data_IF_910197443456
#
_entry.id   IF_910197443456
#
_cell.length_a   1.000
_cell.length_b   1.000
_cell.length_c   1.000
_cell.angle_alpha   90.00
_cell.angle_beta   90.00
_cell.angle_gamma   90.00
#
_symmetry.space_group_name_H-M   'P 1'
#
loop_
_entity.id
_entity.type
_entity.pdbx_description
1 polymer ?
#
# COMPACT_ATOMS: atom_id res chain seq x y z
N UNK A 1 -24.66 -100.63 -94.47
CA UNK A 1 -24.05 -100.47 -93.34
C UNK A 1 -22.44 -100.41 -92.93
N UNK A 2 -22.01 -99.11 -92.75
CA UNK A 2 -20.54 -98.91 -92.96
C UNK A 2 -19.72 -100.02 -91.63
N UNK A 3 -18.89 -100.47 -92.73
CA UNK A 3 -17.79 -101.39 -91.95
C UNK A 3 -16.87 -100.77 -90.71
N UNK A 4 -17.22 -99.53 -91.08
CA UNK A 4 -15.59 -98.69 -90.47
C UNK A 4 -16.76 -98.06 -89.08
N UNK A 5 -17.65 -98.18 -88.93
CA UNK A 5 -18.64 -97.57 -88.08
C UNK A 5 -18.89 -98.88 -86.97
N UNK A 6 -18.86 -99.85 -87.80
CA UNK A 6 -18.71 -101.39 -86.71
C UNK A 6 -17.13 -101.65 -85.95
N UNK A 7 -16.57 -101.18 -86.55
CA UNK A 7 -14.98 -101.50 -85.82
C UNK A 7 -14.62 -100.44 -84.76
N UNK A 8 -15.24 -99.23 -85.05
CA UNK A 8 -15.00 -98.36 -83.87
C UNK A 8 -15.84 -98.45 -83.16
N UNK A 9 -17.09 -98.71 -83.17
CA UNK A 9 -17.95 -99.32 -81.79
C UNK A 9 -16.99 -100.43 -81.12
N UNK A 10 -16.97 -101.68 -82.04
CA UNK A 10 -16.05 -102.63 -81.43
C UNK A 10 -15.00 -102.20 -80.13
N UNK A 11 -14.11 -101.40 -80.71
CA UNK A 11 -13.09 -101.30 -80.48
C UNK A 11 -13.36 -99.87 -78.77
N UNK A 12 -14.04 -99.12 -79.58
CA UNK A 12 -14.53 -98.39 -77.84
C UNK A 12 -15.27 -99.54 -76.47
N UNK A 13 -16.25 -100.45 -77.20
CA UNK A 13 -16.88 -101.75 -76.45
C UNK A 13 -15.48 -102.36 -75.77
N UNK A 14 -13.99 -102.70 -76.49
CA UNK A 14 -12.95 -103.29 -76.15
C UNK A 14 -12.32 -102.67 -74.83
N UNK A 15 -12.29 -101.25 -75.03
CA UNK A 15 -11.72 -100.28 -74.12
C UNK A 15 -13.03 -100.48 -73.12
N UNK A 16 -14.03 -100.43 -73.66
CA UNK A 16 -15.06 -99.95 -71.93
C UNK A 16 -14.95 -101.34 -71.14
N UNK A 17 -14.44 -102.54 -71.78
CA UNK A 17 -14.73 -103.91 -71.04
C UNK A 17 -13.37 -104.11 -70.25
N UNK A 18 -12.03 -103.42 -70.67
CA UNK A 18 -10.70 -102.94 -70.35
C UNK A 18 -11.03 -102.32 -69.05
N UNK A 19 -11.06 -101.47 -68.94
CA UNK A 19 -11.39 -100.17 -67.77
C UNK A 19 -12.41 -100.88 -67.15
N UNK A 20 -13.56 -101.83 -67.24
CA UNK A 20 -14.49 -102.32 -66.33
C UNK A 20 -13.67 -103.38 -65.76
N UNK A 21 -12.51 -104.42 -66.23
CA UNK A 21 -11.71 -105.18 -65.88
C UNK A 21 -10.70 -104.65 -64.28
N UNK A 22 -10.10 -103.32 -65.60
CA UNK A 22 -8.95 -103.13 -64.09
C UNK A 22 -9.72 -102.21 -63.11
N UNK A 23 -11.05 -101.74 -62.89
CA UNK A 23 -11.32 -100.91 -62.13
C UNK A 23 -11.89 -102.21 -61.17
N UNK A 24 -12.57 -102.95 -61.71
CA UNK A 24 -13.19 -104.57 -60.62
C UNK A 24 -11.63 -104.97 -60.05
N UNK A 25 -10.27 -105.10 -60.75
CA UNK A 25 -8.87 -105.25 -60.23
C UNK A 25 -8.52 -104.49 -58.92
N UNK A 26 -8.75 -103.21 -59.04
CA UNK A 26 -8.24 -102.14 -58.26
C UNK A 26 -9.31 -102.42 -57.39
N UNK A 27 -10.94 -102.47 -57.58
CA UNK A 27 -11.16 -102.45 -56.06
C UNK A 27 -11.34 -103.41 -55.26
N UNK A 28 -11.12 -104.91 -56.04
CA UNK A 28 -10.69 -106.15 -55.15
C UNK A 28 -9.33 -105.65 -54.54
N UNK A 29 -8.61 -104.82 -55.36
CA UNK A 29 -7.10 -104.67 -54.16
C UNK A 29 -7.02 -104.06 -53.22
N UNK A 30 -8.15 -102.75 -53.05
CA UNK A 30 -8.63 -101.87 -52.08
C UNK A 30 -8.94 -102.45 -51.22
N UNK A 31 -10.04 -103.77 -51.72
CA UNK A 31 -10.88 -104.58 -50.61
C UNK A 31 -9.75 -105.18 -49.94
N UNK A 32 -8.85 -106.05 -50.30
CA UNK A 32 -7.97 -106.99 -50.06
C UNK A 32 -6.84 -105.95 -48.88
N UNK A 33 -6.70 -104.64 -49.42
CA UNK A 33 -5.69 -104.13 -48.56
C UNK A 33 -6.91 -103.42 -47.22
N UNK A 34 -8.01 -103.35 -47.31
CA UNK A 34 -8.79 -102.65 -45.87
C UNK A 34 -9.48 -103.65 -45.61
N UNK A 35 -9.37 -104.87 -45.60
CA UNK A 35 -9.10 -106.12 -44.82
C UNK A 35 -7.50 -106.43 -44.17
N UNK A 36 -6.61 -106.53 -45.00
CA UNK A 36 -5.54 -105.86 -44.03
C UNK A 36 -5.36 -104.91 -42.91
N UNK A 37 -5.90 -103.83 -43.79
CA UNK A 37 -5.84 -102.97 -42.35
C UNK A 37 -6.68 -103.10 -41.27
N UNK A 38 -7.42 -103.56 -41.50
CA UNK A 38 -8.82 -104.01 -40.55
C UNK A 38 -8.61 -105.12 -39.51
N UNK A 39 -7.81 -106.32 -39.87
CA UNK A 39 -6.86 -107.57 -39.54
C UNK A 39 -5.76 -106.39 -38.51
N UNK A 40 -5.09 -105.64 -38.55
CA UNK A 40 -4.09 -105.21 -38.29
C UNK A 40 -4.32 -104.25 -37.04
N UNK A 41 -5.49 -103.60 -37.50
CA UNK A 41 -6.60 -102.74 -36.07
C UNK A 41 -7.05 -103.86 -35.36
N UNK A 42 -7.41 -104.62 -35.30
CA UNK A 42 -8.33 -105.69 -34.80
C UNK A 42 -6.98 -106.58 -34.29
N UNK A 43 -6.09 -106.89 -34.64
CA UNK A 43 -4.56 -107.42 -34.01
C UNK A 43 -4.51 -106.59 -32.84
N UNK A 44 -3.48 -105.19 -33.42
CA UNK A 44 -3.60 -104.08 -32.02
C UNK A 44 -4.47 -103.98 -31.25
N UNK A 45 -5.97 -104.02 -31.40
CA UNK A 45 -6.49 -103.72 -30.58
C UNK A 45 -7.02 -105.19 -29.70
N UNK A 46 -6.74 -106.28 -30.01
CA UNK A 46 -6.66 -107.43 -29.34
C UNK A 46 -5.46 -107.31 -28.07
N UNK A 47 -4.02 -107.29 -29.02
CA UNK A 47 -3.06 -107.39 -28.32
C UNK A 47 -3.05 -106.03 -27.23
N UNK A 48 -3.40 -104.76 -27.20
CA UNK A 48 -3.28 -103.90 -26.22
C UNK A 48 -4.90 -104.25 -24.99
N UNK A 49 -5.46 -104.99 -25.79
CA UNK A 49 -6.72 -105.62 -24.56
C UNK A 49 -6.32 -106.59 -23.94
N UNK A 50 -5.23 -107.95 -24.43
CA UNK A 50 -4.26 -108.72 -23.99
C UNK A 50 -3.37 -107.93 -22.70
N UNK A 51 -2.86 -106.98 -22.90
CA UNK A 51 -2.27 -106.19 -22.18
C UNK A 51 -3.29 -105.15 -20.87
N UNK A 52 -4.33 -104.50 -21.32
CA UNK A 52 -4.88 -104.17 -20.58
C UNK A 52 -5.73 -105.21 -19.23
N UNK A 53 -5.60 -106.48 -19.97
CA UNK A 53 -6.51 -107.24 -19.10
C UNK A 53 -5.61 -108.60 -18.66
N UNK A 54 -4.14 -108.71 -18.98
CA UNK A 54 -3.05 -109.00 -18.00
C UNK A 54 -3.18 -108.87 -16.79
N UNK A 55 -3.43 -109.64 -15.98
CA UNK A 55 -3.70 -108.89 -14.73
C UNK A 55 -2.61 -108.11 -14.29
N UNK A 56 -2.60 -106.58 -14.27
CA UNK A 56 -1.86 -105.89 -13.90
C UNK A 56 -1.37 -106.48 -12.49
N UNK A 57 -0.26 -106.87 -12.21
CA UNK A 57 0.72 -106.84 -11.34
C UNK A 57 0.09 -106.19 -9.80
N UNK A 58 -0.49 -107.50 -9.10
CA UNK A 58 -1.29 -105.93 -8.13
C UNK A 58 -0.11 -104.93 -7.53
N UNK A 59 0.92 -104.97 -7.80
CA UNK A 59 1.92 -103.85 -7.22
C UNK A 59 1.95 -102.38 -7.86
N UNK A 60 1.67 -102.60 -9.54
CA UNK A 60 1.44 -101.49 -10.62
C UNK A 60 0.14 -100.58 -10.36
N UNK A 61 -0.98 -101.77 -10.23
CA UNK A 61 -2.09 -100.39 -9.44
C UNK A 61 -1.62 -100.07 -8.56
N UNK A 62 -1.52 -101.02 -7.27
CA UNK A 62 -1.17 -99.87 -5.94
C UNK A 62 -0.38 -98.57 -6.08
N UNK A 63 0.49 -98.91 -6.90
CA UNK A 63 1.80 -97.86 -7.65
C UNK A 63 0.74 -96.62 -7.97
N UNK A 64 0.56 -96.89 -9.17
CA UNK A 64 -0.42 -95.81 -9.43
C UNK A 64 -1.49 -95.25 -8.50
N UNK A 65 -2.12 -95.84 -8.12
CA UNK A 65 -3.28 -95.48 -6.70
C UNK A 65 -2.38 -94.63 -5.67
N UNK A 66 -1.58 -95.40 -5.10
CA UNK A 66 -0.28 -94.59 -4.17
C UNK A 66 -0.14 -93.11 -5.12
N UNK A 67 0.57 -93.33 -6.15
CA UNK A 67 0.98 -91.85 -6.41
C UNK A 67 -0.24 -91.04 -6.59
N UNK A 68 -1.31 -91.25 -7.18
CA UNK A 68 -3.17 -90.40 -6.87
C UNK A 68 -3.17 -90.10 -5.77
N UNK A 69 -2.66 -90.75 -4.45
CA UNK A 69 -3.35 -90.33 -3.38
C UNK A 69 -2.60 -89.29 -2.91
N UNK A 70 -1.23 -89.44 -3.12
CA UNK A 70 0.04 -88.55 -2.73
C UNK A 70 -0.13 -86.86 -3.51
N UNK A 71 -0.62 -87.02 -5.15
CA UNK A 71 -0.83 -86.03 -5.85
C UNK A 71 -2.32 -85.31 -5.30
N UNK A 72 -3.12 -86.28 -4.90
CA UNK A 72 -4.06 -85.77 -4.17
C UNK A 72 -4.24 -85.02 -2.55
N UNK A 73 -3.44 -85.27 -2.11
CA UNK A 73 -2.69 -84.97 -0.42
C UNK A 73 -2.25 -83.87 -1.01
N UNK A 74 -0.82 -83.21 -2.10
CA UNK A 74 -0.27 -82.39 -2.43
C UNK A 74 -1.42 -81.45 -2.92
N UNK A 75 -1.58 -81.55 -3.90
CA UNK A 75 -3.35 -80.60 -3.67
C UNK A 75 -4.05 -80.17 -3.14
N UNK A 76 -4.54 -80.64 -2.12
CA UNK A 76 -5.76 -80.18 -1.17
C UNK A 76 -4.58 -79.28 -0.25
N UNK A 77 -3.42 -79.47 0.12
CA UNK A 77 -2.49 -78.87 0.66
C UNK A 77 -2.06 -77.97 0.15
N UNK A 78 -1.92 -77.69 -1.54
CA UNK A 78 -1.86 -76.54 -2.06
C UNK A 78 -2.95 -75.91 -2.46
N UNK A 79 -4.10 -76.33 -2.46
CA UNK A 79 -5.21 -75.67 -2.17
C UNK A 79 -5.83 -74.56 -0.63
N UNK A 80 -4.81 -75.54 0.19
CA UNK A 80 -5.06 -74.93 1.65
C UNK A 80 -4.29 -73.59 1.53
N UNK A 81 -3.36 -73.27 0.93
CA UNK A 81 -1.78 -72.69 1.15
C UNK A 81 -2.49 -71.38 0.01
N UNK A 82 -3.09 -71.56 -1.48
CA UNK A 82 -3.98 -70.31 -1.85
C UNK A 82 -4.83 -70.22 -0.94
N UNK A 83 -6.47 -70.65 -0.57
CA UNK A 83 -7.32 -69.91 0.40
C UNK A 83 -6.57 -69.34 1.61
N UNK A 84 -5.41 -69.94 2.25
CA UNK A 84 -4.58 -68.70 2.63
C UNK A 84 -3.97 -67.41 2.36
N UNK A 85 -3.62 -68.09 1.51
CA UNK A 85 -3.11 -66.22 1.12
C UNK A 85 -3.98 -65.77 0.37
N UNK A 86 -5.15 -65.83 -0.11
CA UNK A 86 -6.50 -64.75 -0.84
C UNK A 86 -7.41 -64.62 0.73
N UNK A 87 -7.61 -65.13 1.90
CA UNK A 87 -8.07 -64.72 3.04
C UNK A 87 -6.81 -63.33 3.65
N UNK A 88 -5.52 -64.03 3.68
CA UNK A 88 -4.64 -62.42 3.93
C UNK A 88 -4.12 -61.25 3.17
N UNK A 89 -4.80 -61.62 1.94
CA UNK A 89 -4.88 -60.52 0.66
C UNK A 89 -6.00 -59.89 0.93
N UNK A 90 -7.44 -60.35 1.36
CA UNK A 90 -8.75 -59.95 1.19
C UNK A 90 -8.73 -58.68 2.67
N UNK A 91 -7.49 -59.42 3.69
CA UNK A 91 -7.73 -59.04 4.90
C UNK A 91 -6.79 -57.40 4.95
N UNK A 92 -6.40 -57.86 4.37
CA UNK A 92 -4.84 -56.53 3.64
C UNK A 92 -6.01 -55.59 2.68
N UNK A 93 -6.33 -56.11 1.70
CA UNK A 93 -7.42 -55.15 1.00
C UNK A 93 -8.73 -54.24 1.86
N UNK A 94 -9.18 -54.99 2.74
CA UNK A 94 -10.04 -53.98 3.30
C UNK A 94 -9.05 -52.89 4.60
N UNK A 95 -7.98 -53.22 5.11
CA UNK A 95 -7.17 -52.71 5.76
C UNK A 95 -6.89 -51.58 5.29
N UNK A 96 -6.22 -51.60 3.95
CA UNK A 96 -5.81 -50.39 2.67
C UNK A 96 -7.26 -49.69 2.12
N UNK A 97 -8.87 -50.36 2.33
CA UNK A 97 -10.00 -49.70 1.81
C UNK A 97 -10.13 -48.65 2.95
N UNK A 98 -10.22 -48.77 4.45
CA UNK A 98 -10.52 -48.37 5.45
C UNK A 98 -9.65 -47.09 5.58
N UNK A 99 -8.12 -47.57 5.35
CA UNK A 99 -7.53 -46.36 5.45
C UNK A 99 -7.42 -45.46 3.91
N UNK A 100 -7.53 -45.68 3.10
CA UNK A 100 -8.71 -45.16 1.86
C UNK A 100 -9.66 -44.13 2.49
N UNK A 101 -10.37 -44.62 2.67
CA UNK A 101 -11.83 -43.88 3.41
C UNK A 101 -11.40 -42.89 4.44
N UNK A 102 -10.73 -43.54 5.48
CA UNK A 102 -10.16 -42.61 5.89
C UNK A 102 -9.56 -40.98 5.67
N UNK A 103 -8.49 -41.25 4.96
CA UNK A 103 -7.68 -40.31 3.98
C UNK A 103 -8.51 -39.40 3.29
N UNK A 104 -9.63 -39.67 2.28
CA UNK A 104 -10.92 -39.10 1.84
C UNK A 104 -11.64 -38.56 2.97
N UNK A 105 -12.08 -38.69 3.89
CA UNK A 105 -12.71 -37.84 5.01
C UNK A 105 -11.71 -36.34 5.31
N UNK A 106 -10.26 -36.87 5.95
CA UNK A 106 -8.99 -35.63 6.17
C UNK A 106 -9.70 -34.66 5.07
N UNK A 107 -9.02 -35.08 3.73
CA UNK A 107 -8.67 -34.17 2.62
C UNK A 107 -10.19 -33.57 2.36
N UNK A 108 -11.37 -34.10 2.60
CA UNK A 108 -12.71 -33.36 2.14
C UNK A 108 -12.78 -32.03 3.55
N UNK A 109 -12.12 -32.72 4.67
CA UNK A 109 -12.23 -31.80 6.16
C UNK A 109 -11.45 -30.20 5.81
N UNK A 110 -9.89 -31.02 5.01
CA UNK A 110 -9.43 -30.14 5.06
C UNK A 110 -9.22 -29.16 3.58
N UNK A 111 -10.22 -29.60 2.73
CA UNK A 111 -10.75 -29.04 1.59
C UNK A 111 -11.59 -27.56 2.34
N UNK A 112 -12.59 -28.17 3.18
CA UNK A 112 -13.43 -26.91 3.80
C UNK A 112 -12.90 -26.09 4.43
N UNK A 113 -11.25 -26.56 4.96
CA UNK A 113 -10.70 -25.68 6.45
C UNK A 113 -9.96 -24.04 5.27
N UNK A 114 -9.43 -25.03 3.97
CA UNK A 114 -9.04 -24.02 3.24
C UNK A 114 -9.93 -22.71 2.28
N UNK A 115 -11.07 -23.56 2.09
CA UNK A 115 -12.26 -22.61 1.56
C UNK A 115 -12.57 -21.47 2.60
N UNK A 116 -12.48 -22.16 3.57
CA UNK A 116 -13.25 -20.70 4.74
C UNK A 116 -12.09 -20.18 4.74
N UNK A 117 -10.78 -20.37 4.51
CA UNK A 117 -9.49 -19.24 4.67
C UNK A 117 -9.87 -18.76 3.25
N UNK A 118 -9.96 -19.13 2.20
CA UNK A 118 -9.86 -18.41 0.92
C UNK A 118 -10.83 -17.20 0.99
N UNK A 119 -12.18 -17.60 1.54
CA UNK A 119 -13.33 -16.53 1.90
C UNK A 119 -12.77 -15.67 2.87
N UNK A 120 -12.08 -15.54 3.73
CA UNK A 120 -11.82 -14.88 5.18
C UNK A 120 -10.64 -14.05 4.56
N UNK A 121 -9.93 -14.33 3.86
CA UNK A 121 -8.53 -13.92 3.05
C UNK A 121 -9.13 -12.86 2.19
N UNK A 122 -10.14 -13.23 1.09
CA UNK A 122 -10.44 -11.96 0.28
C UNK A 122 -11.76 -11.10 0.88
N UNK A 123 -12.37 -11.46 2.30
CA UNK A 123 -13.12 -10.61 3.21
C UNK A 123 -11.90 -9.82 3.64
N UNK A 124 -10.45 -10.00 3.90
CA UNK A 124 -9.39 -9.30 4.55
C UNK A 124 -9.24 -8.21 3.37
N UNK A 125 -9.03 -8.64 1.89
CA UNK A 125 -8.78 -7.47 1.01
C UNK A 125 -9.52 -6.76 0.99
N UNK A 126 -10.62 -6.89 0.92
CA UNK A 126 -12.19 -5.90 0.74
C UNK A 126 -12.23 -4.88 2.09
N UNK A 127 -11.68 -5.43 2.95
CA UNK A 127 -11.47 -4.60 4.34
C UNK A 127 -10.10 -3.63 4.41
N UNK A 128 -9.00 -3.92 3.46
CA UNK A 128 -7.78 -3.47 3.79
C UNK A 128 -8.29 -2.26 2.57
N UNK A 129 -9.27 -2.42 1.28
CA UNK A 129 -9.29 -1.54 0.67
C UNK A 129 -10.11 -0.64 0.91
N UNK A 130 -11.39 -0.68 1.57
CA UNK A 130 -12.50 0.41 2.42
C UNK A 130 -11.39 0.76 2.89
N UNK A 131 -10.42 0.68 4.22
CA UNK A 131 -9.68 1.54 5.01
C UNK A 131 -8.61 2.13 4.25
N UNK A 132 -8.28 1.84 2.92
CA UNK A 132 -7.26 2.86 2.16
C UNK A 132 -8.55 3.64 1.57
N UNK A 133 -9.59 3.25 1.57
CA UNK A 133 -10.69 4.61 0.57
C UNK A 133 -10.70 5.46 2.10
N UNK A 134 -10.90 5.19 3.21
CA UNK A 134 -11.24 6.13 4.17
C UNK A 134 -10.25 6.93 4.89
N UNK A 135 -8.85 6.02 4.53
CA UNK A 135 -7.87 6.54 5.22
C UNK A 135 -7.67 8.39 4.16
N UNK A 136 -7.94 8.21 2.64
CA UNK A 136 -7.84 8.83 1.52
C UNK A 136 -8.49 9.80 2.09
N UNK A 137 -10.12 9.60 2.21
CA UNK A 137 -11.02 10.89 2.52
C UNK A 137 -10.91 11.85 3.70
N UNK A 138 -10.30 10.56 4.71
CA UNK A 138 -10.04 11.19 6.25
C UNK A 138 -8.90 12.33 5.88
N UNK A 139 -7.78 12.03 4.97
CA UNK A 139 -6.71 12.93 4.59
C UNK A 139 -7.54 14.21 3.82
N UNK A 140 -8.21 13.47 2.90
CA UNK A 140 -8.93 15.42 2.09
C UNK A 140 -9.53 15.92 2.88
N UNK A 141 -10.00 15.70 3.58
CA UNK A 141 -11.33 16.53 4.90
C UNK A 141 -9.99 17.16 6.23
N UNK A 142 -8.79 16.59 5.85
CA UNK A 142 -7.91 17.26 7.21
C UNK A 142 -7.44 18.54 5.82
N UNK A 143 -7.26 18.30 4.86
CA UNK A 143 -6.55 19.36 3.96
C UNK A 143 -7.21 20.25 3.83
N UNK A 144 -8.42 20.24 3.52
CA UNK A 144 -9.68 21.04 3.55
C UNK A 144 -9.79 22.18 4.56
N UNK A 145 -9.85 21.24 6.07
CA UNK A 145 -9.62 21.93 7.16
C UNK A 145 -8.58 22.57 7.63
N UNK A 146 -7.42 21.94 6.92
CA UNK A 146 -6.17 23.29 6.96
C UNK A 146 -6.46 24.58 5.93
N UNK A 147 -7.34 24.38 4.96
CA UNK A 147 -7.53 25.45 4.35
C UNK A 147 -8.01 26.82 4.36
N UNK A 148 -9.15 25.77 5.52
CA UNK A 148 -10.47 26.83 5.96
C UNK A 148 -9.62 27.33 7.37
N UNK A 149 -8.97 26.81 8.15
CA UNK A 149 -8.18 27.59 9.01
C UNK A 149 -7.15 28.66 8.79
N UNK A 150 -6.14 28.32 8.00
CA UNK A 150 -5.34 29.18 7.00
C UNK A 150 -6.07 30.84 6.66
N UNK A 151 -7.38 30.72 6.07
CA UNK A 151 -8.49 31.42 5.76
C UNK A 151 -8.73 32.13 7.07
N UNK A 152 -9.46 31.58 8.14
CA UNK A 152 -9.63 32.30 9.32
C UNK A 152 -8.53 33.18 10.04
N UNK A 153 -7.60 32.28 9.87
CA UNK A 153 -6.49 33.07 10.94
C UNK A 153 -5.77 34.02 9.36
N UNK A 154 -6.02 34.48 9.02
CA UNK A 154 -5.85 35.45 7.60
C UNK A 154 -7.02 36.80 7.59
N UNK A 155 -8.57 36.33 8.19
CA UNK A 155 -9.40 36.70 8.32
C UNK A 155 -9.03 37.61 9.82
N UNK A 156 -8.87 36.73 10.51
CA UNK A 156 -8.68 37.54 11.90
C UNK A 156 -7.65 38.31 12.12
N UNK A 157 -6.05 38.03 11.45
CA UNK A 157 -4.89 38.96 11.05
C UNK A 157 -5.95 40.37 10.82
N UNK A 158 -6.32 40.65 9.76
CA UNK A 158 -6.97 41.65 8.98
C UNK A 158 -7.99 42.03 10.16
N UNK A 159 -8.65 41.79 10.73
CA UNK A 159 -9.70 42.09 11.92
C UNK A 159 -8.70 42.65 12.81
N UNK A 160 -8.03 42.13 13.26
CA UNK A 160 -6.87 42.83 14.24
C UNK A 160 -6.20 43.95 14.10
N UNK A 161 -6.17 43.77 12.57
CA UNK A 161 -5.18 45.09 12.23
C UNK A 161 -6.26 46.28 11.80
N UNK A 162 -7.39 46.10 11.32
CA UNK A 162 -8.69 46.99 11.64
C UNK A 162 -8.65 47.72 12.95
N UNK A 163 -8.89 46.59 13.76
CA UNK A 163 -9.12 47.46 15.37
C UNK A 163 -7.87 47.74 15.61
N UNK A 164 -6.55 47.49 15.45
CA UNK A 164 -5.52 48.22 15.77
C UNK A 164 -5.51 49.68 15.47
N UNK A 165 -5.92 49.57 14.22
CA UNK A 165 -5.83 51.38 13.11
C UNK A 165 -7.07 52.11 13.90
N UNK A 166 -8.06 51.18 14.29
CA UNK A 166 -9.24 52.49 14.67
C UNK A 166 -8.83 52.54 16.00
N UNK A 167 -8.14 52.00 16.74
CA UNK A 167 -7.74 52.02 18.15
C UNK A 167 -6.83 53.45 18.42
N UNK A 168 -5.97 53.35 17.24
CA UNK A 168 -4.51 54.27 16.80
C UNK A 168 -5.37 56.04 15.97
N UNK A 169 -6.50 55.62 15.36
CA UNK A 169 -7.17 57.06 14.97
C UNK A 169 -7.74 57.65 16.37
N UNK A 170 -8.32 56.62 17.17
CA UNK A 170 -9.59 57.37 18.65
C UNK A 170 -7.88 57.92 18.98
N UNK A 171 -6.92 57.52 19.27
CA UNK A 171 -5.88 57.61 20.01
C UNK A 171 -5.54 58.80 19.44
N UNK A 172 -5.25 59.49 18.04
CA UNK A 172 -4.72 60.71 17.62
C UNK A 172 -5.42 61.55 17.91
N UNK A 173 -6.91 61.26 17.68
CA UNK A 173 -8.07 62.06 17.29
C UNK A 173 -8.15 62.93 19.03
N UNK A 174 -7.66 61.98 19.92
CA UNK A 174 -7.85 62.91 21.68
C UNK A 174 -6.94 63.64 21.75
N UNK A 175 -5.72 62.72 21.24
CA UNK A 175 -4.44 63.88 21.06
C UNK A 175 -4.58 65.00 20.65
N UNK A 176 -5.35 64.91 19.23
CA UNK A 176 -5.21 66.41 18.74
C UNK A 176 -6.47 67.63 19.76
N UNK A 177 -7.54 66.73 20.21
CA UNK A 177 -8.49 67.11 20.95
C UNK A 177 -7.70 68.28 22.13
N UNK A 178 -7.06 67.58 22.81
CA UNK A 178 -6.49 67.58 24.20
C UNK A 178 -5.31 68.67 23.95
N UNK A 179 -4.13 68.58 22.90
CA UNK A 179 -3.70 69.82 22.33
C UNK A 179 -4.53 71.29 21.80
N UNK A 180 -5.58 70.62 20.99
CA UNK A 180 -6.40 71.77 21.15
C UNK A 180 -6.67 72.89 22.14
N UNK A 181 -7.35 72.00 22.99
CA UNK A 181 -7.42 72.48 24.63
C UNK A 181 -6.77 72.75 25.25
N UNK A 182 -5.52 72.63 25.48
CA UNK A 182 -4.12 73.17 26.08
C UNK A 182 -4.14 74.70 25.10
N UNK A 183 -3.97 74.77 24.00
CA UNK A 183 -3.90 76.00 23.39
C UNK A 183 -5.48 77.35 23.70
N UNK A 184 -5.94 76.44 23.37
CA UNK A 184 -7.00 77.42 24.15
C UNK A 184 -7.11 77.87 25.59
N UNK A 185 -6.30 77.11 26.34
CA UNK A 185 -6.11 77.44 27.76
C UNK A 185 -4.98 78.24 28.21
N UNK A 186 -4.23 78.15 27.12
CA UNK A 186 -2.83 79.10 27.15
C UNK A 186 -3.07 80.15 26.72
N UNK A 187 -4.18 80.29 25.55
CA UNK A 187 -4.33 81.81 25.16
C UNK A 187 -5.13 81.97 26.46
N UNK A 188 -6.23 81.71 26.87
CA UNK A 188 -6.66 82.16 28.00
C UNK A 188 -6.00 82.59 29.35
N UNK A 189 -4.68 81.99 29.04
CA UNK A 189 -3.80 82.19 30.59
C UNK A 189 -2.78 83.72 29.92
N UNK A 190 -2.85 83.35 29.13
CA UNK A 190 -2.16 84.96 28.75
C UNK A 190 -2.70 86.24 28.58
N UNK A 191 -4.13 86.03 28.57
CA UNK A 191 -5.10 87.22 28.47
C UNK A 191 -5.05 87.90 29.64
N UNK A 192 -5.74 86.56 30.39
CA UNK A 192 -5.34 86.81 32.10
C UNK A 192 -4.49 87.66 32.76
N UNK A 193 -3.60 87.00 32.01
CA UNK A 193 -2.15 87.70 32.72
C UNK A 193 -1.75 89.11 32.42
N UNK A 194 -2.49 89.58 30.32
CA UNK A 194 -2.38 90.69 30.56
C UNK A 194 -3.59 91.81 31.35
N UNK A 195 -4.48 91.04 31.53
CA UNK A 195 -6.01 91.47 32.61
C UNK A 195 -5.21 92.06 33.82
N UNK A 196 -4.19 91.07 34.55
CA UNK A 196 -3.75 91.13 36.18
C UNK A 196 -2.81 92.36 35.81
N UNK A 197 -1.35 92.18 34.85
CA UNK A 197 -0.62 93.57 34.43
C UNK A 197 -1.71 94.85 34.49
N UNK A 198 -3.11 94.65 33.56
CA UNK A 198 -3.49 96.15 33.44
C UNK A 198 -4.33 96.35 34.79
N UNK A 199 -4.55 95.43 35.91
CA UNK A 199 -5.15 95.96 37.18
C UNK A 199 -3.72 96.45 37.92
N UNK A 200 -2.75 95.46 37.93
CA UNK A 200 -2.23 95.99 38.39
C UNK A 200 -1.29 97.26 38.39
N UNK A 201 -1.09 97.92 36.94
CA UNK A 201 -1.04 99.18 36.40
C UNK A 201 -1.74 99.91 36.67
N UNK A 202 -2.77 99.89 37.00
CA UNK A 202 -4.11 100.67 37.58
C UNK A 202 -4.26 101.12 38.66
N UNK A 203 -3.58 99.55 39.68
CA UNK A 203 -3.61 99.76 41.29
C UNK A 203 -2.80 100.36 41.43
N UNK A 204 -1.17 100.62 40.73
CA UNK A 204 -0.04 101.30 40.63
C UNK A 204 -0.14 102.60 40.36
N UNK A 205 -1.11 102.95 39.48
CA UNK A 205 -1.35 104.21 39.05
C UNK A 205 -2.59 104.83 40.43
N UNK A 206 -3.40 104.39 40.86
CA UNK A 206 -4.28 104.58 41.76
C UNK A 206 -3.68 105.73 43.08
N UNK A 207 -2.88 104.17 43.43
CA UNK A 207 -1.69 104.67 44.30
C UNK A 207 -1.06 105.72 44.35
N UNK A 208 -0.47 106.00 42.90
CA UNK A 208 0.32 107.12 42.65
C UNK A 208 -0.48 108.36 42.99
N UNK A 209 -2.00 108.38 42.66
CA UNK A 209 -2.86 109.39 42.31
C UNK A 209 -3.45 109.73 43.75
N UNK A 210 -3.80 108.80 44.59
CA UNK A 210 -4.58 108.82 46.17
C UNK A 210 -3.48 109.32 47.14
N UNK A 211 -2.33 108.79 46.63
CA UNK A 211 -1.22 108.89 47.85
C UNK A 211 0.12 108.93 47.20
N UNK A 212 0.05 110.49 47.05
CA UNK A 212 1.46 110.29 46.20
C UNK A 212 3.04 110.58 47.71
N UNK A 213 3.37 109.07 47.06
CA UNK A 213 4.66 109.14 48.04
C UNK A 213 5.45 110.06 47.50
N UNK A 214 6.91 110.82 48.52
CA UNK A 214 7.65 111.80 48.55
C UNK A 214 8.49 111.43 46.86
N UNK A 215 8.65 110.69 46.70
CA UNK A 215 9.53 109.77 45.21
C UNK A 215 8.28 109.87 43.92
N UNK A 216 7.20 109.97 44.49
CA UNK A 216 6.45 110.33 43.03
C UNK A 216 5.96 111.96 42.46
N UNK A 217 6.30 112.69 43.59
CA UNK A 217 5.89 114.26 43.67
C UNK A 217 7.68 114.61 42.93
N UNK A 218 8.49 113.74 43.37
CA UNK A 218 10.14 114.18 43.11
C UNK A 218 10.02 113.78 41.25
N UNK A 219 9.09 112.66 41.20
CA UNK A 219 9.29 112.16 39.71
C UNK A 219 8.65 112.97 38.49
N UNK A 220 7.17 114.07 39.15
CA UNK A 220 6.28 114.68 38.17
C UNK A 220 7.11 116.11 38.22
N UNK A 221 7.78 116.15 39.35
CA UNK A 221 8.14 118.07 38.82
C UNK A 221 9.51 117.29 38.28
N UNK A 222 10.30 116.28 37.72
CA UNK A 222 11.25 116.21 37.15
C UNK A 222 11.00 115.84 35.80
N UNK A 223 9.55 115.42 34.96
CA UNK A 223 9.30 115.51 34.27
C UNK A 223 9.11 116.59 33.03
N UNK A 224 8.72 118.11 34.05
CA UNK A 224 9.09 119.23 33.31
C UNK A 224 10.25 119.63 33.06
N UNK A 225 11.23 119.18 34.31
CA UNK A 225 13.15 119.49 33.73
C UNK A 225 13.69 118.65 32.68
N UNK A 226 13.38 117.56 32.64
CA UNK A 226 14.62 116.44 31.72
C UNK A 226 13.91 115.71 30.32
N UNK A 227 13.46 116.86 29.80
CA UNK A 227 13.05 116.17 28.11
C UNK A 227 14.83 116.98 27.28
N UNK A 228 15.88 117.50 27.99
CA UNK A 228 16.90 117.44 27.69
C UNK A 228 18.31 116.11 28.44
N UNK A 229 18.62 115.05 27.50
CA UNK A 229 19.83 114.28 27.67
C UNK A 229 19.33 113.26 28.51
N UNK A 230 19.00 112.00 27.71
CA UNK A 230 19.92 111.03 27.91
C UNK A 230 19.68 110.02 26.82
N UNK A 231 20.19 109.97 25.92
CA UNK A 231 20.53 108.84 24.95
C UNK A 231 21.47 107.69 25.53
N UNK A 232 20.71 106.44 25.79
CA UNK A 232 21.67 105.48 25.81
C UNK A 232 21.14 104.42 27.18
N UNK A 233 20.47 103.21 26.98
CA UNK A 233 21.61 102.05 25.87
C UNK A 233 20.75 101.06 25.55
N UNK A 234 20.93 100.61 24.43
CA UNK A 234 21.35 99.02 23.72
C UNK A 234 22.35 98.63 23.82
N UNK A 235 22.49 97.89 25.20
CA UNK A 235 23.69 96.73 25.46
C UNK A 235 22.93 95.08 24.22
N UNK A 236 23.49 95.18 23.21
CA UNK A 236 22.94 93.85 22.74
C UNK A 236 23.79 92.87 23.67
N UNK A 237 23.09 91.71 24.53
CA UNK A 237 24.13 90.65 24.45
C UNK A 237 24.17 89.51 23.54
N UNK A 238 25.12 89.13 23.02
CA UNK A 238 25.90 88.11 22.10
C UNK A 238 24.74 86.56 22.49
N UNK A 239 24.30 86.30 21.71
CA UNK A 239 23.76 84.82 21.20
C UNK A 239 24.71 84.06 21.78
N UNK A 240 24.68 83.11 22.18
CA UNK A 240 25.14 81.64 22.50
C UNK A 240 25.22 80.91 21.56
N UNK A 241 25.35 80.55 20.81
CA UNK A 241 24.79 79.24 19.79
C UNK A 241 24.91 78.07 20.73
N UNK A 242 24.37 77.39 20.96
CA UNK A 242 24.36 75.61 21.22
C UNK A 242 24.23 75.48 20.38
N UNK A 243 25.23 74.64 19.68
CA UNK A 243 25.14 73.36 18.81
C UNK A 243 24.49 72.11 19.20
N UNK A 244 23.09 72.37 19.16
CA UNK A 244 22.73 70.69 19.65
C UNK A 244 22.24 70.06 18.28
N UNK A 245 22.98 68.96 18.18
CA UNK A 245 23.04 68.13 16.91
C UNK A 245 21.53 67.59 16.60
N UNK A 246 20.94 67.99 15.11
CA UNK A 246 19.74 67.19 14.79
C UNK A 246 20.60 66.20 13.91
N UNK A 247 19.17 65.08 14.35
CA UNK A 247 19.81 63.91 13.72
C UNK A 247 19.01 63.92 12.49
N UNK A 248 19.81 64.33 11.56
CA UNK A 248 18.74 64.18 9.80
C UNK A 248 18.06 62.91 10.29
N UNK A 249 16.87 62.73 9.38
CA UNK A 249 16.45 61.80 8.95
C UNK A 249 17.22 61.68 7.53
N UNK A 250 18.30 61.07 7.29
CA UNK A 250 18.17 60.72 5.56
C UNK A 250 17.65 59.49 4.96
N UNK A 251 16.50 59.80 4.65
CA UNK A 251 15.80 59.01 3.28
C UNK A 251 17.39 58.84 2.49
N UNK A 252 17.44 57.88 2.06
CA UNK A 252 18.59 57.53 0.55
C UNK A 252 17.49 56.34 0.00
N UNK A 253 16.55 56.20 -0.63
CA UNK A 253 15.94 55.43 -1.53
C UNK A 253 17.60 55.53 -2.19
N UNK A 254 18.14 54.03 -2.03
CA UNK A 254 19.39 53.38 -2.82
C UNK A 254 19.11 52.07 -3.29
N UNK A 255 18.71 51.92 -4.26
CA UNK A 255 19.10 50.62 -5.59
C UNK A 255 20.07 50.31 -5.25
N UNK A 256 20.19 49.17 -4.49
CA UNK A 256 21.54 48.02 -4.62
C UNK A 256 20.70 47.26 -3.80
N UNK A 257 20.75 45.61 -4.64
CA UNK A 257 20.74 44.86 -4.29
C UNK A 257 21.64 44.02 -3.24
N UNK A 258 21.21 43.92 -2.33
CA UNK A 258 21.25 42.78 -1.25
C UNK A 258 22.57 41.90 -1.61
N UNK A 259 23.48 41.68 -1.15
CA UNK A 259 24.30 40.65 -1.46
C UNK A 259 23.70 39.12 -1.00
N UNK A 260 23.25 38.63 -1.90
CA UNK A 260 23.07 37.04 -1.47
C UNK A 260 23.49 36.24 -0.58
N UNK A 261 22.94 36.59 0.62
CA UNK A 261 23.66 35.96 2.45
C UNK A 261 23.53 34.78 2.26
N UNK A 262 24.64 33.85 1.78
CA UNK A 262 24.06 32.13 1.94
C UNK A 262 24.18 31.77 3.39
N UNK A 263 23.73 32.70 4.27
CA UNK A 263 23.54 31.81 5.78
C UNK A 263 22.35 32.04 6.34
N UNK A 264 21.75 30.85 6.60
CA UNK A 264 20.53 31.66 7.88
C UNK A 264 21.16 31.76 9.54
N UNK A 265 20.39 32.78 9.79
CA UNK A 265 20.50 32.92 11.22
C UNK A 265 19.58 31.67 12.19
N UNK A 266 20.11 31.12 13.21
CA UNK A 266 19.50 30.69 13.94
C UNK A 266 19.94 30.83 14.91
N UNK A 267 18.72 31.39 16.44
CA UNK A 267 19.10 31.30 17.85
C UNK A 267 18.82 30.05 18.44
N UNK A 268 20.10 29.56 18.74
CA UNK A 268 19.95 27.72 19.67
C UNK A 268 19.86 28.55 20.99
N UNK A 269 19.47 27.96 22.02
CA UNK A 269 19.32 27.60 23.47
C UNK A 269 19.24 27.03 23.86
N UNK A 270 20.57 26.48 24.34
CA UNK A 270 21.21 24.75 24.39
C UNK A 270 20.33 24.63 26.35
N UNK A 271 20.62 25.94 26.81
CA UNK A 271 20.37 26.19 28.12
C UNK A 271 19.25 27.29 27.90
N UNK A 272 18.30 27.82 29.01
CA UNK A 272 17.21 28.58 28.97
C UNK A 272 17.71 30.09 29.55
N UNK A 273 19.23 30.32 29.44
CA UNK A 273 19.83 31.61 30.28
C UNK A 273 19.81 32.80 29.40
N UNK A 274 20.75 32.49 28.06
CA UNK A 274 21.14 32.97 27.05
C UNK A 274 21.09 32.60 25.21
N UNK A 275 20.68 33.28 24.75
CA UNK A 275 20.30 32.76 22.87
C UNK A 275 21.68 33.12 22.55
N UNK A 276 22.56 31.40 22.21
CA UNK A 276 24.01 31.94 21.01
C UNK A 276 23.44 32.28 19.83
N UNK A 277 23.68 33.23 18.83
CA UNK A 277 23.67 33.69 17.72
C UNK A 277 24.33 32.77 16.94
N UNK A 278 24.05 31.55 15.64
CA UNK A 278 25.16 30.57 14.80
C UNK A 278 24.50 31.13 13.81
N UNK A 279 25.74 31.18 12.62
CA UNK A 279 25.08 30.82 11.71
C UNK A 279 25.66 29.88 10.66
N UNK A 280 24.23 29.35 10.14
CA UNK A 280 24.43 27.95 9.51
C UNK A 280 24.51 28.55 7.77
N UNK A 281 25.21 28.15 6.77
CA UNK A 281 25.77 27.60 5.47
C UNK A 281 24.32 27.40 4.42
N UNK A 282 23.57 28.17 3.64
CA UNK A 282 22.35 27.56 2.81
C UNK A 282 22.73 26.56 2.03
N UNK A 283 24.31 26.51 1.23
CA UNK A 283 24.25 25.75 0.06
C UNK A 283 24.62 24.17 0.71
N UNK A 284 24.48 23.18 0.24
CA UNK A 284 24.42 21.54 0.40
C UNK A 284 25.91 21.63 -0.03
N UNK A 285 27.08 20.99 1.00
CA UNK A 285 28.05 20.51 0.03
C UNK A 285 28.12 19.40 -1.13
N UNK A 286 28.53 20.07 -1.82
CA UNK A 286 28.94 19.27 -2.95
C UNK A 286 29.55 18.40 -2.71
N UNK A 287 28.59 17.09 -2.82
CA UNK A 287 28.94 15.62 -2.58
C UNK A 287 29.89 14.96 -4.25
N UNK A 288 31.23 15.41 -3.57
CA UNK A 288 32.32 14.42 -4.50
C UNK A 288 31.82 12.79 -4.79
N UNK A 289 31.48 12.93 -5.94
CA UNK A 289 31.06 11.26 -6.66
C UNK A 289 32.87 10.83 -6.63
N UNK A 290 33.09 9.73 -5.86
CA UNK A 290 33.97 9.02 -6.36
C UNK A 290 33.50 7.87 -7.06
#
# INVERSE_FOLDING_TARGET
MDEAATLELQSVKEVVDNIRKDTKHMLMSMKQEQMKTSDFFANQLRHLRDICLEPAESSAYRHGVEIAERNATLLSKTEEDIFQALNHNKDKLSSALVKAKLLKETIMKDTLIAEKEIVEREQLKLRKQELKLQSILANQKIQEDILKIKELNKQERQENHKREMEKRERQQTHLSNVTSEQKKAEQRLKETKRQVEDVEHKRRFNQRVKSPTPTSRAAAKRQISYHQVLSSPQHNPPRRFFTGRTTQHQSTDSDEEPPKKKYCEVLISPSKKLPSRVMLPTSKPKDKKH
#
